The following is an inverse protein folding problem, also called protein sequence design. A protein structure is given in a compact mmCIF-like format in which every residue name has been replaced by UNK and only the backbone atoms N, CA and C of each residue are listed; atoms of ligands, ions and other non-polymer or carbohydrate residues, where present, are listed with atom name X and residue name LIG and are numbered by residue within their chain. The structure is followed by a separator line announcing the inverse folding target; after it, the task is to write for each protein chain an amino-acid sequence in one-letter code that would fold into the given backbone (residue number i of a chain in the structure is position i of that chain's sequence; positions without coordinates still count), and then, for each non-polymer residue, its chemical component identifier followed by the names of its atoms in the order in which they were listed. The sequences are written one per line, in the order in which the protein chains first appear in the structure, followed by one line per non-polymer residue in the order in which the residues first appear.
data_IF_364291001245
#
_entry.id   IF_364291001245
#
_cell.length_a   1.000
_cell.length_b   1.000
_cell.length_c   1.000
_cell.angle_alpha   90.00
_cell.angle_beta   90.00
_cell.angle_gamma   90.00
#
_symmetry.space_group_name_H-M   'P 1'
#
loop_
_entity.id
_entity.type
_entity.pdbx_description
1 polymer ?
#
# COMPACT_ATOMS: atom_id res chain seq x y z
N UNK A 1 13.64 13.94 -1.05
CA UNK A 1 13.54 14.16 0.22
C UNK A 1 14.65 13.61 0.84
N UNK A 2 15.81 14.39 2.13
CA UNK A 2 16.60 13.66 2.69
C UNK A 2 15.93 13.45 4.00
N UNK A 3 15.86 12.30 4.69
CA UNK A 3 15.55 11.77 5.83
C UNK A 3 16.52 12.35 6.94
N UNK A 4 17.91 12.94 6.78
CA UNK A 4 18.28 13.38 7.77
C UNK A 4 17.88 14.90 8.46
N UNK A 5 16.93 15.19 7.22
CA UNK A 5 16.22 16.57 7.42
C UNK A 5 14.83 16.71 7.58
N UNK A 6 14.30 15.90 7.04
CA UNK A 6 12.79 15.83 6.54
C UNK A 6 12.31 14.45 6.62
N UNK A 7 11.99 14.02 8.15
CA UNK A 7 11.14 12.70 8.84
C UNK A 7 10.13 12.70 8.62
N UNK A 8 9.40 12.60 7.69
CA UNK A 8 7.72 13.07 7.56
C UNK A 8 6.73 12.55 8.50
N UNK A 9 7.11 10.85 9.29
CA UNK A 9 6.60 10.79 10.03
C UNK A 9 6.81 11.09 11.56
N UNK A 10 8.22 11.52 11.42
CA UNK A 10 8.38 12.70 13.17
C UNK A 10 7.52 14.03 13.44
N UNK A 11 6.43 14.48 12.17
CA UNK A 11 5.61 15.22 12.65
C UNK A 11 4.52 14.82 12.55
N UNK A 12 3.89 13.56 12.66
CA UNK A 12 2.76 13.06 12.99
C UNK A 12 1.88 13.24 14.58
N UNK A 13 0.72 14.04 14.60
CA UNK A 13 0.29 14.00 15.79
C UNK A 13 -0.92 13.07 16.65
N UNK A 14 -0.43 11.96 15.26
CA UNK A 14 -1.84 11.22 15.58
C UNK A 14 -1.31 9.56 14.91
N UNK A 15 -2.12 9.01 14.70
CA UNK A 15 -2.02 7.10 13.44
C UNK A 15 -3.26 6.71 13.97
N UNK A 16 -3.60 6.32 11.90
CA UNK A 16 -4.76 5.52 11.57
C UNK A 16 -4.29 4.01 12.22
N UNK A 17 -3.39 3.72 12.30
CA UNK A 17 -2.82 2.56 12.61
C UNK A 17 -3.52 1.84 13.87
N UNK A 18 -3.72 0.73 14.11
CA UNK A 18 -4.21 0.11 15.60
C UNK A 18 -3.17 0.37 16.85
N UNK A 19 -1.91 0.10 16.28
CA UNK A 19 -0.55 0.15 16.98
C UNK A 19 0.28 1.58 17.01
N UNK A 20 0.28 2.35 18.18
CA UNK A 20 0.06 3.72 18.53
C UNK A 20 1.37 4.47 18.12
N UNK A 21 2.19 3.05 18.36
CA UNK A 21 3.73 3.81 17.70
C UNK A 21 4.44 3.13 16.08
N UNK A 22 3.33 3.15 15.69
CA UNK A 22 3.03 3.30 14.38
C UNK A 22 3.19 4.85 13.35
N UNK A 23 4.26 5.42 13.12
CA UNK A 23 3.50 6.71 12.70
C UNK A 23 4.17 6.67 11.05
N UNK A 24 4.13 5.51 10.46
CA UNK A 24 4.56 4.98 9.00
C UNK A 24 3.63 5.68 8.08
N UNK A 25 4.08 6.33 6.70
CA UNK A 25 3.42 6.38 5.85
C UNK A 25 3.29 5.07 5.11
N UNK A 26 1.78 4.76 4.28
CA UNK A 26 1.73 3.86 3.43
C UNK A 26 0.88 4.58 2.66
N UNK A 27 1.03 4.15 1.17
CA UNK A 27 0.82 4.37 0.05
C UNK A 27 0.67 3.94 -1.41
N UNK A 28 -0.41 3.44 -1.98
CA UNK A 28 -1.05 3.35 -3.13
C UNK A 28 -1.72 3.83 -3.97
N UNK A 29 -2.02 3.03 -5.22
CA UNK A 29 -2.63 3.97 -6.58
C UNK A 29 -4.16 3.90 -6.06
N UNK A 30 -4.85 4.99 -6.39
CA UNK A 30 -6.42 5.00 -6.53
C UNK A 30 -6.88 4.24 -7.25
N UNK A 31 -7.83 3.49 -7.00
CA UNK A 31 -9.01 2.67 -7.86
C UNK A 31 -10.12 3.42 -8.33
N UNK A 32 -10.29 3.01 -9.53
CA UNK A 32 -12.04 3.79 -10.09
C UNK A 32 -12.08 2.85 -10.92
N UNK A 33 -13.40 3.02 -10.93
CA UNK A 33 -14.66 2.62 -11.69
C UNK A 33 -15.01 3.63 -12.76
N UNK A 34 -14.47 2.79 -14.01
CA UNK A 34 -14.94 3.56 -15.37
C UNK A 34 -16.33 3.05 -15.95
N UNK A 35 -17.55 3.75 -15.99
CA UNK A 35 -18.47 3.60 -16.55
C UNK A 35 -18.77 3.36 -17.73
N UNK A 36 -19.95 2.67 -18.49
CA UNK A 36 -20.21 2.72 -20.15
C UNK A 36 -19.99 4.04 -20.73
N UNK A 37 -20.52 4.92 -19.76
CA UNK A 37 -20.65 5.98 -20.58
C UNK A 37 -19.28 7.39 -20.43
N UNK A 38 -18.24 6.56 -20.01
CA UNK A 38 -16.37 7.46 -19.65
C UNK A 38 -17.02 7.57 -18.73
N UNK A 39 -17.71 8.24 -17.75
CA UNK A 39 -17.77 8.67 -16.57
C UNK A 39 -17.15 7.64 -15.95
N UNK A 40 -16.34 8.55 -14.48
CA UNK A 40 -15.33 7.42 -13.40
C UNK A 40 -16.02 7.90 -12.29
N UNK A 41 -15.80 6.69 -10.93
CA UNK A 41 -16.34 6.88 -9.87
C UNK A 41 -14.70 6.31 -9.06
N UNK A 42 -14.57 7.00 -8.26
CA UNK A 42 -13.52 6.49 -6.37
C UNK A 42 -14.16 4.98 -6.11
N UNK A 43 -13.51 4.34 -6.68
CA UNK A 43 -14.01 3.18 -5.70
C UNK A 43 -13.70 3.12 -4.02
N UNK A 44 -14.54 3.31 -2.96
CA UNK A 44 -13.96 2.94 -1.99
C UNK A 44 -13.47 1.88 -1.58
N UNK A 45 -12.44 2.11 -0.25
CA UNK A 45 -11.61 1.41 0.81
C UNK A 45 -12.68 0.95 1.73
N UNK A 46 -12.42 -0.31 2.06
CA UNK A 46 -13.39 -0.84 3.07
C UNK A 46 -12.61 -1.85 3.90
N UNK A 47 -12.59 -2.39 5.25
CA UNK A 47 -12.32 -2.81 6.29
C UNK A 47 -12.47 -4.15 6.25
N UNK A 48 -11.11 -4.90 6.86
CA UNK A 48 -10.59 -6.25 6.24
C UNK A 48 -11.37 -7.00 7.31
N UNK A 49 -11.70 -8.26 7.36
CA UNK A 49 -12.20 -9.00 8.56
C UNK A 49 -11.36 -8.62 9.84
N UNK A 50 -12.41 -8.43 11.03
CA UNK A 50 -11.62 -7.62 12.36
C UNK A 50 -11.66 -6.49 12.05
N UNK A 51 -11.60 -5.38 11.37
CA UNK A 51 -11.45 -4.12 11.09
C UNK A 51 -12.87 -3.56 10.26
N UNK A 52 -13.97 -4.30 10.64
CA UNK A 52 -15.24 -3.69 9.78
C UNK A 52 -15.35 -2.24 10.00
N UNK A 53 -15.36 -1.72 11.14
CA UNK A 53 -15.80 -0.61 11.86
C UNK A 53 -14.77 0.90 11.61
N UNK A 54 -13.71 0.30 10.45
CA UNK A 54 -12.81 0.85 9.81
C UNK A 54 -13.00 2.02 8.54
N UNK A 55 -13.05 3.47 9.13
CA UNK A 55 -13.33 4.52 7.48
C UNK A 55 -12.13 4.33 6.72
N UNK A 56 -12.30 3.27 5.68
CA UNK A 56 -11.16 3.08 4.89
C UNK A 56 -9.56 2.85 5.13
N UNK A 57 -8.68 2.96 4.54
CA UNK A 57 -6.97 2.58 4.86
C UNK A 57 -7.09 1.04 4.43
N UNK A 58 -6.09 0.26 4.88
CA UNK A 58 -5.40 -0.33 4.53
C UNK A 58 -5.12 -0.84 5.37
N UNK A 59 -4.85 -2.65 5.63
CA UNK A 59 -4.33 -3.92 6.77
C UNK A 59 -2.99 -3.77 6.41
N UNK A 60 -1.68 -3.27 7.48
CA UNK A 60 -0.24 -3.47 7.12
C UNK A 60 -0.20 -4.27 8.11
N UNK A 61 0.79 -5.50 7.66
CA UNK A 61 1.60 -6.29 8.44
C UNK A 61 2.69 -6.48 8.40
N UNK A 62 3.38 -6.40 9.30
CA UNK A 62 5.01 -6.76 9.85
C UNK A 62 4.96 -8.41 10.39
N UNK A 63 5.96 -8.81 9.66
CA UNK A 63 5.90 -10.29 9.78
C UNK A 63 7.31 -10.64 9.78
N UNK A 64 7.71 -11.40 10.96
CA UNK A 64 8.87 -12.59 10.97
C UNK A 64 9.04 -13.46 9.83
N UNK A 65 7.87 -14.32 9.40
CA UNK A 65 7.75 -15.59 8.56
C UNK A 65 6.15 -15.18 7.88
N UNK A 66 5.80 -16.59 7.34
CA UNK A 66 4.57 -16.28 6.32
C UNK A 66 3.38 -16.02 7.56
N UNK A 67 2.48 -15.68 6.88
CA UNK A 67 1.03 -15.58 7.23
C UNK A 67 0.80 -16.97 8.32
N UNK A 68 0.69 -17.99 7.62
CA UNK A 68 0.16 -18.90 8.25
C UNK A 68 1.15 -19.77 8.91
N UNK A 69 2.05 -19.04 9.72
CA UNK A 69 3.34 -19.66 10.73
C UNK A 69 2.98 -18.58 11.80
N UNK A 70 2.02 -19.28 12.60
CA UNK A 70 1.41 -18.35 13.44
C UNK A 70 2.68 -18.12 14.40
N UNK A 71 3.92 -18.91 14.56
CA UNK A 71 4.59 -18.81 15.87
C UNK A 71 5.80 -17.68 15.45
N UNK A 72 5.65 -17.23 14.33
CA UNK A 72 6.75 -16.04 14.23
C UNK A 72 7.90 -15.95 14.47
N UNK A 73 8.66 -16.86 14.57
CA UNK A 73 10.24 -16.95 14.92
C UNK A 73 11.33 -16.50 14.83
N UNK A 74 11.10 -16.36 13.31
CA UNK A 74 12.02 -15.87 12.32
C UNK A 74 12.84 -14.46 13.01
N UNK A 75 13.86 -14.61 13.11
CA UNK A 75 14.84 -13.18 13.55
C UNK A 75 15.03 -12.27 12.18
N UNK A 76 14.56 -11.19 12.50
CA UNK A 76 14.06 -9.83 11.32
C UNK A 76 15.22 -8.78 12.37
N UNK A 77 15.95 -8.13 10.78
CA UNK A 77 16.36 -6.70 11.65
C UNK A 77 15.25 -5.75 11.20
N UNK A 78 14.72 -5.24 12.03
CA UNK A 78 13.84 -3.92 11.55
C UNK A 78 13.92 -2.80 11.12
N UNK A 79 13.16 -2.40 10.15
CA UNK A 79 13.35 -0.53 9.82
C UNK A 79 14.36 0.03 10.70
N UNK A 80 14.44 0.99 10.28
CA UNK A 80 15.17 2.21 11.07
C UNK A 80 14.33 3.80 10.74
N UNK A 81 15.20 4.78 11.01
CA UNK A 81 14.99 6.19 10.75
C UNK A 81 15.70 6.14 9.60
N UNK A 82 14.37 7.00 8.84
CA UNK A 82 15.33 7.16 7.29
C UNK A 82 15.23 5.89 6.51
N UNK A 83 14.38 5.13 6.96
CA UNK A 83 14.30 3.65 5.59
C UNK A 83 13.05 3.82 4.82
N UNK A 84 12.92 3.73 3.73
CA UNK A 84 12.12 4.19 2.47
C UNK A 84 12.09 2.69 1.45
N UNK A 85 11.13 2.35 1.07
CA UNK A 85 11.23 1.51 -0.07
C UNK A 85 9.69 1.70 -1.10
N UNK A 86 10.11 1.31 -2.67
CA UNK A 86 8.88 0.84 -3.42
C UNK A 86 9.06 -0.10 -3.64
N UNK A 87 7.80 -1.20 -3.86
CA UNK A 87 7.52 -1.78 -4.75
C UNK A 87 6.60 -1.75 -6.25
N UNK A 88 7.18 -2.43 -7.60
CA UNK A 88 5.94 -2.26 -8.59
C UNK A 88 6.21 -1.28 -9.43
N UNK A 89 5.55 -1.15 -10.64
CA UNK A 89 5.89 -0.30 -11.94
C UNK A 89 4.79 0.27 -12.42
N UNK A 90 4.48 1.14 -11.80
CA UNK A 90 3.49 2.36 -12.26
C UNK A 90 3.52 2.38 -13.90
N UNK A 91 4.09 2.40 -14.86
CA UNK A 91 4.52 1.94 -16.29
C UNK A 91 3.86 1.03 -16.63
N UNK A 92 3.72 -0.44 -15.60
CA UNK A 92 3.84 -1.62 -15.85
C UNK A 92 2.39 -1.93 -17.23
N UNK A 93 2.46 -2.33 -18.07
CA UNK A 93 0.76 -2.91 -19.16
C UNK A 93 1.00 -4.35 -19.60
N UNK A 94 2.16 -4.98 -18.99
CA UNK A 94 2.27 -6.49 -19.56
C UNK A 94 2.41 -7.20 -18.63
N UNK A 95 2.19 -8.17 -19.16
CA UNK A 95 2.16 -9.85 -17.77
C UNK A 95 3.58 -9.73 -17.64
N UNK A 96 4.64 -9.65 -18.79
CA UNK A 96 6.38 -9.93 -18.55
C UNK A 96 6.65 -8.93 -17.46
N UNK A 97 5.98 -7.52 -17.39
CA UNK A 97 6.54 -6.08 -16.68
C UNK A 97 5.96 -6.56 -15.12
N UNK A 98 4.56 -6.64 -15.16
CA UNK A 98 4.30 -7.12 -13.56
C UNK A 98 4.67 -8.58 -13.17
N UNK A 99 5.19 -9.63 -13.84
CA UNK A 99 5.65 -10.87 -13.57
C UNK A 99 7.63 -10.69 -12.42
N UNK A 100 7.83 -8.80 -12.72
CA UNK A 100 8.96 -8.71 -11.99
C UNK A 100 8.73 -8.52 -10.87
N UNK A 101 7.69 -8.07 -10.80
CA UNK A 101 7.34 -7.63 -9.19
C UNK A 101 6.39 -9.18 -8.69
N UNK A 102 6.69 -9.85 -7.97
CA UNK A 102 6.09 -11.51 -8.05
C UNK A 102 4.84 -11.47 -6.41
N UNK A 103 5.31 -10.36 -5.55
CA UNK A 103 4.32 -9.91 -4.84
C UNK A 103 3.25 -9.02 -4.74
N UNK A 104 2.89 -8.85 -6.26
CA UNK A 104 1.70 -7.49 -6.37
C UNK A 104 0.84 -8.65 -6.74
N UNK A 105 -0.71 -8.64 -6.32
CA UNK A 105 -1.80 -9.67 -6.55
C UNK A 105 -3.03 -9.13 -6.42
N UNK A 106 -4.09 -9.75 -7.33
CA UNK A 106 -5.62 -9.07 -6.93
C UNK A 106 -6.26 -10.91 -6.62
N UNK A 107 -7.01 -10.66 -5.60
CA UNK A 107 -7.83 -11.54 -5.62
C UNK A 107 -9.43 -11.04 -5.64
N UNK A 108 -10.34 -11.45 -6.53
CA UNK A 108 -11.95 -11.36 -6.46
C UNK A 108 -13.10 -12.04 -5.28
N UNK A 109 -12.87 -11.55 -4.12
CA UNK A 109 -13.31 -11.96 -3.36
C UNK A 109 -14.72 -12.32 -3.12
N UNK A 110 -15.11 -13.82 -3.15
CA UNK A 110 -16.84 -14.01 -2.92
C UNK A 110 -17.12 -13.90 -1.84
N UNK A 111 -16.41 -13.75 -1.03
CA UNK A 111 -16.41 -13.23 0.18
C UNK A 111 -15.41 -13.06 1.24
N UNK A 112 -15.32 -12.37 2.49
CA UNK A 112 -14.23 -11.60 3.10
C UNK A 112 -13.17 -12.76 3.34
N UNK A 113 -13.34 -13.79 3.11
CA UNK A 113 -12.64 -15.16 3.59
C UNK A 113 -12.18 -15.47 2.45
N UNK A 114 -12.25 -15.01 0.93
CA UNK A 114 -11.28 -15.75 -0.22
C UNK A 114 -10.03 -14.93 -0.05
N UNK A 115 -9.31 -16.20 -0.53
CA UNK A 115 -7.29 -15.62 -0.37
C UNK A 115 -6.83 -16.29 -1.63
N UNK A 116 -7.65 -16.40 -2.60
CA UNK A 116 -7.06 -17.85 -3.32
C UNK A 116 -8.27 -17.41 -4.77
N UNK A 117 -7.90 -17.75 -5.89
CA UNK A 117 -6.67 -17.59 -6.35
C UNK A 117 -6.08 -16.12 -6.39
N UNK A 118 -5.02 -15.98 -6.74
CA UNK A 118 -4.43 -15.11 -6.93
C UNK A 118 -4.12 -14.35 -8.52
N UNK A 119 -4.38 -13.41 -9.23
CA UNK A 119 -4.08 -13.15 -10.00
C UNK A 119 -3.18 -12.00 -10.33
N UNK A 120 -2.61 -11.44 -11.22
CA UNK A 120 -2.05 -10.33 -11.62
C UNK A 120 -2.48 -8.88 -12.15
N UNK A 121 -3.59 -9.26 -13.06
CA UNK A 121 -4.30 -8.40 -13.34
C UNK A 121 -5.94 -8.08 -12.31
N UNK A 122 -6.32 -7.03 -12.89
CA UNK A 122 -7.76 -6.74 -12.42
C UNK A 122 -8.89 -8.33 -13.09
N UNK A 123 -9.52 -8.46 -11.73
CA UNK A 123 -10.77 -9.05 -12.43
C UNK A 123 -11.26 -8.98 -13.55
N UNK A 124 -11.87 -10.27 -14.41
CA UNK A 124 -12.30 -9.97 -15.14
C UNK A 124 -14.24 -10.51 -15.02
N UNK A 125 -14.13 -10.42 -13.45
CA UNK A 125 -15.75 -10.78 -13.44
C UNK A 125 -15.97 -10.03 -12.42
N UNK A 126 -17.46 -9.37 -11.93
CA UNK A 126 -17.88 -8.87 -10.96
C UNK A 126 -17.36 -9.66 -9.60
N UNK A 127 -16.85 -8.81 -8.42
CA UNK A 127 -16.52 -10.07 -7.21
C UNK A 127 -17.44 -9.57 -6.02
N UNK A 128 -18.26 -10.39 -5.62
CA UNK A 128 -19.54 -10.18 -4.42
C UNK A 128 -18.89 -9.60 -3.37
N UNK A 129 -17.51 -9.94 -2.89
CA UNK A 129 -17.13 -8.96 -1.87
C UNK A 129 -16.16 -7.96 -1.70
N UNK A 130 -15.77 -7.32 -3.66
CA UNK A 130 -14.88 -6.22 -3.46
C UNK A 130 -13.29 -6.78 -3.94
N UNK A 131 -12.69 -6.71 -4.51
CA UNK A 131 -11.69 -6.60 -4.74
C UNK A 131 -10.36 -6.28 -3.90
N UNK A 132 -9.48 -7.49 -3.38
CA UNK A 132 -8.59 -7.47 -2.92
C UNK A 132 -7.02 -7.48 -3.09
N UNK A 133 -5.95 -6.83 -3.21
CA UNK A 133 -5.02 -6.26 -3.60
C UNK A 133 -3.86 -6.11 -2.75
N UNK A 134 -2.77 -7.26 -3.11
CA UNK A 134 -1.53 -7.31 -2.05
C UNK A 134 -0.82 -6.45 -2.19
N UNK A 135 0.21 -5.83 -1.74
CA UNK A 135 1.38 -5.00 -1.80
C UNK A 135 2.27 -6.18 -0.88
N UNK A 136 3.73 -7.16 -1.46
CA UNK A 136 4.06 -7.25 -0.61
C UNK A 136 5.32 -7.35 -1.11
N UNK A 137 6.12 -6.38 0.14
CA UNK A 137 7.34 -5.80 -0.05
C UNK A 137 8.75 -6.82 -0.17
N UNK A 138 9.54 -6.71 -0.98
CA UNK A 138 11.03 -7.41 -0.42
C UNK A 138 11.30 -7.41 0.88
N UNK A 139 12.07 -8.77 1.33
CA UNK A 139 12.27 -9.51 2.68
C UNK A 139 13.97 -9.59 3.08
N UNK A 140 15.04 -9.00 2.27
CA UNK A 140 16.34 -8.55 2.41
C UNK A 140 16.61 -7.63 1.76
N UNK A 141 17.85 -6.94 3.13
CA UNK A 141 18.22 -5.93 2.65
C UNK A 141 19.86 -5.46 2.74
N UNK A 142 19.98 -4.98 2.25
CA UNK A 142 21.90 -4.57 1.62
C UNK A 142 22.35 -4.76 2.93
N UNK A 143 22.26 -4.26 4.05
CA UNK A 143 22.75 -3.88 5.23
C UNK A 143 23.60 -2.55 5.83
N UNK A 144 23.57 -1.89 4.71
CA UNK A 144 23.77 -0.57 4.65
C UNK A 144 23.26 0.65 4.23
N UNK A 145 22.10 0.66 3.17
CA UNK A 145 21.52 1.91 2.58
C UNK A 145 19.70 1.94 3.23
N UNK A 146 19.80 2.92 3.90
CA UNK A 146 18.24 3.04 4.42
C UNK A 146 17.20 3.64 3.11
N UNK A 147 17.81 3.67 1.85
CA UNK A 147 16.97 3.93 0.50
C UNK A 147 18.26 4.40 -0.58
N UNK A 148 17.42 4.69 -1.52
CA UNK A 148 18.39 4.57 -2.96
C UNK A 148 17.63 5.51 -3.52
N UNK A 149 18.37 5.91 -4.90
CA UNK A 149 17.62 6.60 -5.71
C UNK A 149 16.73 6.49 -6.36
N UNK A 150 16.33 5.49 -6.43
CA UNK A 150 14.56 4.35 -6.87
C UNK A 150 14.25 3.91 -6.20
N UNK A 151 14.31 4.23 -4.49
CA UNK A 151 13.86 3.56 -3.40
C UNK A 151 13.44 1.91 -3.58
N UNK A 152 14.13 1.37 -4.40
CA UNK A 152 13.95 -0.13 -4.78
C UNK A 152 15.54 -0.89 -4.42
N UNK A 153 16.62 -0.69 -5.27
CA UNK A 153 17.97 -1.11 -5.02
C UNK A 153 18.65 -2.17 -4.36
N UNK A 154 18.16 -1.34 -2.77
CA UNK A 154 18.51 -1.21 -1.23
C UNK A 154 17.85 -2.53 -0.75
N UNK A 155 16.85 -2.49 -1.37
CA UNK A 155 16.03 -4.40 -1.32
C UNK A 155 16.04 -5.70 -2.26
N UNK A 156 15.63 -6.22 -2.11
CA UNK A 156 15.40 -7.55 -2.85
C UNK A 156 14.89 -8.72 -2.10
N UNK A 157 13.73 -8.96 -3.34
CA UNK A 157 13.19 -10.54 -3.16
C UNK A 157 14.36 -11.85 -2.41
N UNK A 158 13.91 -13.15 -1.78
CA UNK A 158 14.59 -13.91 -1.88
C UNK A 158 15.36 -14.38 -3.18
N UNK A 159 16.61 -15.08 -2.92
CA UNK A 159 17.16 -15.53 -4.24
C UNK A 159 16.96 -16.86 -4.82
N UNK A 160 15.62 -17.63 -4.20
CA UNK A 160 14.98 -18.76 -4.72
C UNK A 160 13.78 -18.75 -3.44
N UNK A 161 13.00 -19.14 -3.96
CA UNK A 161 11.70 -19.32 -3.02
C UNK A 161 10.89 -18.19 -2.86
N UNK A 162 10.15 -18.22 -1.64
CA UNK A 162 9.68 -17.05 -1.58
C UNK A 162 9.56 -16.87 -0.23
N UNK A 163 9.15 -15.60 0.45
CA UNK A 163 9.02 -15.16 2.42
C UNK A 163 8.25 -16.24 2.77
N UNK A 164 7.36 -17.19 1.92
CA UNK A 164 6.53 -17.67 2.92
C UNK A 164 6.95 -19.07 3.22
N UNK A 165 8.28 -19.59 2.27
CA UNK A 165 8.53 -20.86 2.06
C UNK A 165 10.62 -20.18 2.78
N UNK A 166 9.99 -19.34 3.37
CA UNK A 166 11.71 -19.31 4.27
C UNK A 166 12.92 -19.06 3.11
N UNK A 167 12.84 -18.53 2.11
CA UNK A 167 13.68 -18.27 0.88
C UNK A 167 14.65 -17.39 1.49
N UNK A 168 16.17 -17.98 1.21
CA UNK A 168 17.64 -17.39 1.57
C UNK A 168 17.50 -15.95 0.96
N UNK A 169 18.01 -15.19 1.58
CA UNK A 169 18.64 -13.96 0.96
C UNK A 169 19.53 -13.66 0.10
N UNK A 170 19.78 -12.83 -0.88
CA UNK A 170 20.98 -13.29 -1.79
C UNK A 170 21.88 -12.20 -1.12
N UNK A 171 23.23 -13.07 -1.74
CA UNK A 171 24.63 -12.48 -1.19
C UNK A 171 24.73 -11.15 -1.20
N UNK A 172 24.33 -10.11 -2.18
CA UNK A 172 23.89 -8.86 -1.95
C UNK A 172 22.96 -8.07 -1.16
N UNK A 173 22.37 -8.56 -0.65
CA UNK A 173 21.43 -8.06 0.48
C UNK A 173 21.01 -9.04 1.25
N UNK A 174 22.04 -9.30 2.39
CA UNK A 174 22.59 -10.52 3.28
C UNK A 174 21.67 -10.48 4.29
N UNK A 175 20.80 -9.29 4.81
CA UNK A 175 20.15 -9.02 6.43
C UNK A 175 18.77 -9.00 5.80
N UNK A 176 18.11 -10.09 6.58
CA UNK A 176 16.74 -10.62 6.52
C UNK A 176 15.87 -9.53 7.07
N UNK A 177 15.01 -8.78 6.81
CA UNK A 177 14.00 -7.98 7.04
C UNK A 177 12.42 -8.43 7.23
N UNK A 178 11.69 -7.97 8.26
CA UNK A 178 10.47 -8.49 8.10
C UNK A 178 9.86 -8.25 6.80
N UNK A 179 8.41 -9.14 7.12
CA UNK A 179 7.50 -8.49 5.62
C UNK A 179 6.59 -7.59 5.85
N UNK A 180 6.75 -6.66 4.86
CA UNK A 180 5.52 -5.78 4.64
C UNK A 180 5.04 -5.70 3.86
N UNK A 181 3.78 -6.00 4.27
CA UNK A 181 2.39 -6.55 3.28
C UNK A 181 1.54 -5.60 3.62
N UNK A 182 0.90 -4.41 2.20
CA UNK A 182 -0.03 -4.02 2.26
C UNK A 182 -1.63 -5.10 2.33
N UNK A 183 -2.91 -5.45 2.89
CA UNK A 183 -3.76 -5.84 2.34
C UNK A 183 -5.00 -4.57 1.83
N UNK A 184 -5.48 -4.55 1.12
CA UNK A 184 -6.43 -3.66 0.75
C UNK A 184 -7.64 -4.19 0.01
N UNK A 185 -8.89 -3.61 0.69
CA UNK A 185 -10.07 -4.14 -0.19
C UNK A 185 -10.93 -2.97 -0.57
N UNK A 186 -10.91 -2.80 -2.11
CA UNK A 186 -11.43 -1.60 -2.95
C UNK A 186 -13.17 -2.55 -2.61
N UNK A 187 -13.95 -1.60 -2.15
CA UNK A 187 -15.69 -1.86 -2.37
C UNK A 187 -16.09 -2.14 -3.33
N UNK A 188 -15.60 -2.46 -4.32
CA UNK A 188 -16.52 -2.93 -5.72
C UNK A 188 -17.91 -3.46 -6.04
N UNK A 189 -18.33 -4.06 -4.93
CA UNK A 189 -19.99 -4.32 -4.67
C UNK A 189 -20.97 -3.47 -5.28
N UNK A 190 -20.71 -2.08 -5.16
CA UNK A 190 -21.39 -1.27 -5.66
C UNK A 190 -21.59 -1.18 -7.69
N UNK A 191 -20.67 -1.96 -8.14
CA UNK A 191 -20.16 -1.72 -9.20
C UNK A 191 -20.22 -3.14 -9.92
N UNK A 192 -20.73 -3.84 -9.46
CA UNK A 192 -21.09 -5.42 -9.98
C UNK A 192 -22.16 -5.82 -10.89
N UNK A 193 -22.57 -4.45 -11.70
CA UNK A 193 -23.80 -4.40 -12.67
C UNK A 193 -23.25 -4.64 -13.49
N UNK A 194 -22.87 -5.68 -14.64
CA UNK A 194 -22.50 -6.06 -15.47
C UNK A 194 -22.86 -4.88 -16.98
N UNK A 195 -23.62 -4.32 -17.17
CA UNK A 195 -24.68 -3.85 -18.17
C UNK A 195 -23.99 -2.51 -18.00
N UNK A 196 -23.45 -1.54 -16.69
CA UNK A 196 -22.70 -0.36 -16.73
C UNK A 196 -21.48 -0.76 -16.69
N UNK A 197 -20.57 -1.59 -17.18
CA UNK A 197 -19.27 -2.05 -17.63
C UNK A 197 -19.33 -1.77 -19.03
N UNK A 198 -18.21 -1.03 -19.81
CA UNK A 198 -17.33 -0.93 -20.94
C UNK A 198 -17.55 -2.48 -21.30
N UNK A 199 -17.65 -2.61 -22.82
CA UNK A 199 -18.45 -3.39 -23.90
C UNK A 199 -17.03 -4.54 -23.84
N UNK A 200 -16.26 -5.58 -23.38
CA UNK A 200 -15.54 -6.80 -23.93
C UNK A 200 -14.24 -6.12 -22.48
N UNK A 201 -14.27 -5.21 -21.47
CA UNK A 201 -13.42 -4.95 -20.72
C UNK A 201 -14.07 -5.07 -19.25
N UNK A 202 -13.32 -5.79 -18.29
CA UNK A 202 -13.50 -5.24 -16.90
C UNK A 202 -13.23 -3.69 -16.29
N UNK A 203 -13.95 -2.84 -15.52
CA UNK A 203 -14.65 -1.52 -15.31
C UNK A 203 -13.20 -0.52 -14.78
N UNK A 204 -12.35 -1.24 -14.14
CA UNK A 204 -11.75 -0.67 -12.78
C UNK A 204 -10.18 0.14 -13.70
N UNK A 205 -9.58 0.86 -13.61
CA UNK A 205 -8.97 1.77 -13.53
C UNK A 205 -8.06 2.34 -12.53
N UNK A 206 -6.69 1.86 -12.48
CA UNK A 206 -6.00 2.57 -11.45
C UNK A 206 -5.71 4.70 -11.91
N UNK A 207 -5.24 5.57 -10.92
CA UNK A 207 -5.02 6.66 -10.97
C UNK A 207 -4.30 6.95 -11.78
N UNK A 208 -3.24 6.15 -12.45
CA UNK A 208 -2.42 6.26 -13.40
C UNK A 208 -2.54 5.98 -14.92
N UNK A 209 -3.92 5.58 -15.12
CA UNK A 209 -4.70 5.69 -16.23
C UNK A 209 -4.15 4.18 -16.85
N UNK A 210 -4.42 3.36 -15.99
CA UNK A 210 -4.30 1.19 -15.96
C UNK A 210 -5.35 1.04 -15.92
N UNK A 211 -5.89 0.44 -17.22
CA UNK A 211 -6.65 -0.42 -17.27
C UNK A 211 -6.80 -2.13 -17.05
N UNK A 212 -5.01 -2.57 -17.08
CA UNK A 212 -4.52 -3.59 -17.23
C UNK A 212 -4.43 -4.15 -15.48
N UNK A 213 -4.54 -3.75 -14.43
CA UNK A 213 -4.03 -3.62 -13.01
C UNK A 213 -2.46 -4.10 -12.89
N UNK A 214 -1.57 -4.26 -14.14
CA UNK A 214 -0.48 -4.40 -13.89
C UNK A 214 0.59 -3.27 -13.31
N UNK A 215 0.24 -1.97 -13.30
CA UNK A 215 0.77 -0.86 -12.81
C UNK A 215 0.49 -0.73 -11.08
N UNK A 216 0.09 -1.90 -10.63
CA UNK A 216 0.41 -1.43 -9.39
C UNK A 216 1.60 -1.60 -8.33
N UNK A 217 1.67 -0.62 -7.52
CA UNK A 217 2.70 -0.87 -6.27
C UNK A 217 1.97 -0.27 -5.50
N UNK A 218 3.37 -0.05 -4.45
CA UNK A 218 2.83 0.63 -3.20
C UNK A 218 4.62 1.20 -2.16
N UNK A 219 4.35 2.27 -1.65
CA UNK A 219 5.54 3.07 -1.08
C UNK A 219 5.41 2.93 0.50
N UNK A 220 6.52 2.44 1.55
CA UNK A 220 6.44 2.89 2.45
C UNK A 220 7.99 3.65 3.12
N UNK A 221 7.38 4.83 4.14
CA UNK A 221 8.54 5.51 4.79
C UNK A 221 8.16 5.05 6.28
N UNK A 222 9.14 4.81 6.49
CA UNK A 222 9.49 4.04 8.56
C UNK A 222 9.01 4.96 9.00
N UNK A 223 8.31 5.28 9.62
CA UNK A 223 7.76 5.96 10.75
C UNK A 223 7.48 5.06 12.57
N UNK A 224 7.89 4.06 12.46
CA UNK A 224 8.02 3.42 14.16
C UNK A 224 8.75 4.22 15.05
N UNK A 225 7.84 4.57 15.85
CA UNK A 225 8.82 5.14 17.30
C UNK A 225 9.92 4.56 18.10
N UNK A 226 11.07 4.94 17.83
CA UNK A 226 11.85 4.00 19.29
C UNK A 226 12.20 3.06 18.50
N UNK A 227 12.66 2.33 19.61
CA UNK A 227 13.08 0.88 19.17
C UNK A 227 11.77 -0.25 18.75
N UNK A 228 10.68 0.48 19.05
CA UNK A 228 9.20 -0.27 19.25
C UNK A 228 8.86 -1.41 17.89
N UNK A 229 9.49 -1.24 16.57
CA UNK A 229 9.50 -2.07 15.91
C UNK A 229 10.37 -3.49 16.12
N UNK A 230 11.59 -3.30 16.50
CA UNK A 230 12.66 -3.87 16.36
C UNK A 230 11.93 -4.51 17.67
N UNK A 231 11.81 -3.89 18.81
CA UNK A 231 11.22 -4.85 20.16
C UNK A 231 10.01 -5.84 19.75
N UNK A 232 9.25 -5.45 19.02
CA UNK A 232 8.51 -6.11 18.84
C UNK A 232 8.86 -7.61 18.04
N UNK A 233 9.52 -7.13 16.84
CA UNK A 233 10.06 -8.35 15.59
C UNK A 233 11.19 -8.95 16.76
N UNK A 234 11.84 -8.95 17.98
CA UNK A 234 12.31 -9.73 18.56
C UNK A 234 11.71 -11.11 19.59
N UNK A 235 10.02 -10.72 19.51
CA UNK A 235 9.41 -11.53 20.39
C UNK A 235 8.44 -11.76 19.57
N UNK A 236 8.09 -13.49 19.89
CA UNK A 236 6.57 -13.72 19.22
C UNK A 236 5.43 -12.91 19.11
N UNK A 237 5.28 -12.61 18.04
CA UNK A 237 3.53 -12.19 18.10
C UNK A 237 3.33 -12.54 16.82
N UNK A 238 2.15 -12.76 16.82
CA UNK A 238 0.83 -12.74 15.49
C UNK A 238 -0.04 -11.67 15.42
N UNK A 239 -1.12 -11.29 16.52
CA UNK A 239 -1.96 -11.03 16.27
C UNK A 239 -2.05 -9.51 17.08
N UNK A 240 -1.56 -10.26 18.66
CA UNK A 240 -1.85 -9.28 19.66
C UNK A 240 -0.12 -9.50 20.49
N UNK A 241 0.64 -8.53 20.51
CA UNK A 241 1.69 -8.18 20.41
C UNK A 241 2.00 -7.23 21.78
N UNK A 242 2.09 -8.31 22.98
CA UNK A 242 2.11 -7.30 24.07
C UNK A 242 3.13 -5.82 25.17
N UNK A 243 4.12 -5.96 23.68
CA UNK A 243 5.16 -4.66 23.38
C UNK A 243 4.59 -3.44 22.88
N UNK A 244 3.30 -3.68 22.09
CA UNK A 244 2.67 -2.48 21.80
C UNK A 244 1.67 -2.19 22.49
N UNK A 245 1.14 -0.72 21.96
CA UNK A 245 -0.38 -0.17 22.45
C UNK A 245 -0.79 -0.25 21.86
N UNK A 246 -2.20 -0.44 22.03
CA UNK A 246 -3.24 -0.49 20.99
C UNK A 246 -4.11 0.61 21.26
N UNK A 247 -4.76 1.49 20.14
CA UNK A 247 -5.92 2.15 20.55
C UNK A 247 -7.08 1.55 19.88
N UNK A 248 -8.45 2.03 20.31
CA UNK A 248 -9.68 1.95 19.88
C UNK A 248 -9.75 2.45 18.41
N UNK A 249 -10.60 1.28 17.45
CA UNK A 249 -10.96 2.18 16.02
C UNK A 249 -11.41 3.40 16.20
N UNK A 250 -12.16 4.23 16.61
CA UNK A 250 -12.59 4.83 16.94
C UNK A 250 -11.70 6.08 16.95
N UNK A 251 -10.88 6.10 17.65
CA UNK A 251 -9.37 7.01 17.71
C UNK A 251 -8.34 6.79 16.22
N UNK A 252 -8.25 5.63 15.42
CA UNK A 252 -8.04 5.80 14.18
C UNK A 252 -8.53 5.98 13.24
N UNK A 253 -9.91 6.14 13.65
CA UNK A 253 -10.79 6.73 12.51
C UNK A 253 -11.19 8.42 12.79
N UNK A 254 -10.97 9.07 13.73
CA UNK A 254 -10.70 10.05 14.45
C UNK A 254 -9.04 10.94 13.72
N UNK A 255 -8.13 10.53 13.35
CA UNK A 255 -6.72 10.54 12.85
C UNK A 255 -6.80 11.24 11.36
N UNK A 256 -7.48 11.67 10.62
CA UNK A 256 -7.66 12.17 9.38
C UNK A 256 -7.00 13.82 9.36
N UNK A 257 -6.52 13.91 8.14
CA UNK A 257 -6.10 15.66 7.74
C UNK A 257 -7.60 16.19 6.84
N UNK A 258 -7.69 17.08 7.00
CA UNK A 258 -8.86 17.98 6.06
C UNK A 258 -8.16 17.91 4.82
N UNK A 259 -9.13 17.60 4.13
CA UNK A 259 -8.67 18.08 2.31
C UNK A 259 -8.46 19.28 2.03
N UNK A 260 -7.18 19.71 1.36
CA UNK A 260 -6.64 20.64 1.57
C UNK A 260 -7.48 21.61 0.57
N UNK A 261 -8.59 20.49 -0.64
CA UNK A 261 -8.79 21.35 -1.89
C UNK A 261 -10.40 20.82 -1.77
N UNK A 262 -11.35 21.44 -2.11
CA UNK A 262 -12.77 21.51 -2.17
C UNK A 262 -12.62 20.76 -3.70
N UNK A 263 -12.68 19.79 -3.81
CA UNK A 263 -13.21 18.76 -5.26
C UNK A 263 -14.10 18.16 -5.20
N UNK A 264 -15.21 17.39 -5.18
CA UNK A 264 -15.83 16.46 -5.49
C UNK A 264 -15.33 14.92 -6.15
N UNK A 265 -14.64 14.81 -5.64
CA UNK A 265 -13.62 13.59 -5.96
C UNK A 265 -14.75 12.14 -5.51
N UNK A 266 -15.75 12.49 -5.26
CA UNK A 266 -17.04 11.27 -5.43
C UNK A 266 -18.05 11.67 -6.47
N UNK A 267 -18.39 12.16 -6.72
CA UNK A 267 -18.81 12.75 -8.15
C UNK A 267 -19.02 12.01 -9.08
N UNK A 268 -20.00 12.09 -10.13
CA UNK A 268 -19.97 11.39 -11.00
C UNK A 268 -18.86 12.01 -12.42
N UNK A 269 -18.67 13.20 -11.81
CA UNK A 269 -18.26 13.92 -12.91
C UNK A 269 -16.74 14.26 -12.58
N UNK A 270 -15.82 14.36 -13.30
CA UNK A 270 -14.56 14.90 -13.08
C UNK A 270 -14.76 16.81 -13.64
N UNK A 271 -14.57 17.72 -13.25
CA UNK A 271 -14.49 18.81 -13.38
C UNK A 271 -13.71 18.87 -14.56
N UNK A 272 -13.89 19.38 -15.92
CA UNK A 272 -13.19 19.17 -17.02
C UNK A 272 -11.97 19.24 -16.75
N UNK A 273 -10.52 18.48 -17.15
CA UNK A 273 -9.45 18.42 -16.69
C UNK A 273 -8.85 19.64 -17.39
N UNK A 274 -8.12 20.40 -16.39
CA UNK A 274 -7.31 21.31 -17.52
C UNK A 274 -6.32 20.84 -17.92
N UNK A 275 -6.29 21.11 -18.93
CA UNK A 275 -5.93 20.68 -20.33
C UNK A 275 -4.25 21.30 -20.38
N UNK A 276 -3.36 20.28 -18.80
CA UNK A 276 -2.11 21.14 -19.10
C UNK A 276 -1.32 20.70 -20.10
N UNK A 277 -1.50 21.74 -21.25
CA UNK A 277 -0.67 21.62 -22.40
C UNK A 277 0.57 21.60 -22.30
N UNK A 278 1.54 20.59 -22.90
CA UNK A 278 2.70 20.06 -22.28
C UNK A 278 3.82 21.17 -22.64
N UNK A 279 3.92 22.37 -22.72
CA UNK A 279 4.59 23.25 -23.19
C UNK A 279 4.94 24.92 -22.35
N UNK A 280 4.41 24.26 -20.89
CA UNK A 280 4.54 25.11 -19.62
C UNK A 280 4.83 24.47 -18.70
N UNK A 281 5.54 23.52 -18.16
CA UNK A 281 5.97 23.19 -16.82
C UNK A 281 7.12 23.83 -16.56
N UNK A 282 6.27 25.30 -15.73
CA UNK A 282 7.08 25.87 -14.42
C UNK A 282 6.61 25.78 -13.59
N UNK A 283 7.16 24.64 -12.52
CA UNK A 283 7.21 24.09 -11.18
C UNK A 283 6.79 25.27 -10.43
N UNK A 284 5.02 25.73 -9.77
CA UNK A 284 5.14 26.44 -8.71
C UNK A 284 5.49 25.59 -7.46
N UNK A 285 6.74 25.69 -7.18
CA UNK A 285 7.18 25.06 -5.61
C UNK A 285 5.93 26.54 -5.00
N UNK A 286 5.07 26.24 -4.17
CA UNK A 286 4.20 26.79 -3.30
C UNK A 286 5.39 27.24 -1.73
N UNK A 287 6.14 28.52 -2.39
CA UNK A 287 6.41 29.13 -1.36
C UNK A 287 5.79 30.01 -1.10
N UNK A 288 4.89 29.71 -0.16
CA UNK A 288 4.05 31.12 0.59
C UNK A 288 4.10 30.74 1.92
N UNK A 289 5.05 32.27 2.02
CA UNK A 289 5.23 33.15 3.25
C UNK A 289 5.14 32.64 4.97
N UNK A 290 5.80 32.48 5.95
CA UNK A 290 6.13 32.71 7.08
C UNK A 290 5.58 33.95 7.27
N UNK A 291 4.36 34.06 8.07
CA UNK A 291 3.91 35.47 8.67
C UNK A 291 5.00 35.69 10.04
N UNK A 292 6.17 36.66 10.04
CA UNK A 292 7.15 36.77 11.37
C UNK A 292 6.21 36.71 12.60
N UNK A 293 6.88 36.12 13.58
CA UNK A 293 7.67 36.75 14.61
C UNK A 293 8.41 35.78 15.40
#
# INVERSE_FOLDING_TARGET
MDPATHDLPSLSTCTSCQFTEDLSNYWTAVLFFKALNGTYKRVPIRGNVGFEDANGGMTVYYMQDGLADFEQKSKVTAFRPGFRMLVGDQGARTPDKAEHYRQLTYTCLQDLYTRYPETKDFPSQPCPAGIMVNVRFPTCWDGENLDSVNHMDHVSYPANGTFEGGGPCPASHPVRIPQLMFETIWDTRQFNNPSDWPAGSQPFVWSMDDSTGYGNHGDYVFGWKDDSLQRTMDSPCYVNCDTLTTQAMSAQNDCTIESAVDEDVDGCEFPNFIDVDQTSLTILLGLETLPGM
#
